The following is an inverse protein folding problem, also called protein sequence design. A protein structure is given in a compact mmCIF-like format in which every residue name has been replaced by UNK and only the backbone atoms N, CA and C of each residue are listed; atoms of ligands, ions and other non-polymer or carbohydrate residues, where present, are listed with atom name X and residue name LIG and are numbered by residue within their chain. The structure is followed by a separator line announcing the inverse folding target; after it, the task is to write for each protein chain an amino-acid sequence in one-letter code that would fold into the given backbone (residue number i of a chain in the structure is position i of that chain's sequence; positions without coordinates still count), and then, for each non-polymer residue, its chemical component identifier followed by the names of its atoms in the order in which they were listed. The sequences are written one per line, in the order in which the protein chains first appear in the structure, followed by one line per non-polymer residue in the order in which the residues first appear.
data_IF_272251781839
#
_entry.id   IF_272251781839
#
_cell.length_a   1.000
_cell.length_b   1.000
_cell.length_c   1.000
_cell.angle_alpha   90.00
_cell.angle_beta   90.00
_cell.angle_gamma   90.00
#
_symmetry.space_group_name_H-M   'P 1'
#
loop_
_entity.id
_entity.type
_entity.pdbx_description
1 polymer ?
#
# COMPACT_ATOMS: atom_id res chain seq x y z
N UNK A 1 42.64 40.71 -35.40
CA UNK A 1 42.43 39.37 -34.87
C UNK A 1 42.54 39.35 -33.48
N UNK A 2 40.78 39.65 -33.02
CA UNK A 2 40.57 38.98 -31.21
C UNK A 2 40.22 37.94 -31.28
N UNK A 3 41.14 37.29 -29.97
CA UNK A 3 41.39 36.29 -29.29
C UNK A 3 40.17 35.91 -28.08
N UNK A 4 38.59 35.44 -28.55
CA UNK A 4 38.07 35.58 -27.37
C UNK A 4 38.69 34.35 -26.30
N UNK A 5 39.05 34.86 -25.51
CA UNK A 5 39.55 33.55 -24.05
C UNK A 5 38.32 33.43 -23.09
N UNK A 6 37.27 32.28 -23.76
CA UNK A 6 35.99 31.90 -23.16
C UNK A 6 36.56 31.27 -21.36
N UNK A 7 36.36 31.88 -20.73
CA UNK A 7 36.72 30.91 -19.25
C UNK A 7 35.51 30.13 -19.21
N UNK A 8 35.28 29.11 -19.63
CA UNK A 8 34.22 27.65 -18.65
C UNK A 8 34.50 27.66 -17.45
N UNK A 9 33.68 28.03 -16.92
CA UNK A 9 33.28 27.66 -15.65
C UNK A 9 32.12 26.83 -15.80
N UNK A 10 32.73 25.65 -15.06
CA UNK A 10 31.98 24.32 -14.45
C UNK A 10 31.26 24.37 -13.37
N UNK A 11 30.16 24.75 -14.33
CA UNK A 11 28.52 24.67 -13.46
C UNK A 11 27.56 23.77 -14.23
N UNK A 12 27.68 22.83 -14.13
CA UNK A 12 26.67 21.86 -14.75
C UNK A 12 24.96 22.02 -14.14
N UNK A 13 24.17 22.53 -14.72
CA UNK A 13 22.65 22.76 -14.11
C UNK A 13 22.32 22.38 -14.89
N UNK A 14 21.59 20.66 -14.38
CA UNK A 14 21.00 20.47 -14.98
C UNK A 14 19.26 20.85 -14.69
N UNK A 15 18.57 21.72 -16.01
CA UNK A 15 17.35 22.10 -15.74
C UNK A 15 16.76 20.70 -16.43
N UNK A 16 15.97 19.94 -15.88
CA UNK A 16 15.41 19.32 -16.46
C UNK A 16 14.04 19.92 -16.78
N UNK A 17 13.34 20.49 -18.00
CA UNK A 17 12.34 21.09 -18.66
C UNK A 17 11.67 19.78 -19.19
N UNK A 18 10.48 19.46 -18.64
CA UNK A 18 9.40 18.68 -19.40
C UNK A 18 9.01 19.18 -20.71
N UNK A 19 9.50 19.16 -21.80
CA UNK A 19 8.76 19.87 -23.23
C UNK A 19 7.46 19.50 -22.47
N UNK A 20 7.00 20.90 -23.19
CA UNK A 20 5.06 20.84 -23.56
C UNK A 20 4.99 19.74 -24.49
N UNK A 21 4.08 18.51 -24.25
CA UNK A 21 3.27 17.56 -24.94
C UNK A 21 3.71 16.56 -24.56
N UNK A 22 4.61 15.88 -23.57
CA UNK A 22 4.45 14.29 -22.96
C UNK A 22 4.26 14.75 -21.31
N UNK A 23 3.16 14.35 -20.71
CA UNK A 23 2.77 13.89 -19.26
C UNK A 23 2.92 12.63 -19.37
N UNK A 24 3.63 12.01 -19.07
CA UNK A 24 4.06 10.55 -18.19
C UNK A 24 3.71 10.84 -16.65
N UNK A 25 2.45 10.42 -16.85
CA UNK A 25 1.47 10.22 -15.39
C UNK A 25 1.88 8.65 -14.62
N UNK A 26 2.61 8.74 -13.53
CA UNK A 26 2.95 7.46 -13.26
C UNK A 26 1.49 7.36 -12.50
N UNK A 27 0.35 6.79 -13.09
CA UNK A 27 -0.54 5.92 -12.15
C UNK A 27 -0.20 4.70 -11.10
N UNK A 28 -0.78 4.53 -10.45
CA UNK A 28 -0.61 3.75 -9.36
C UNK A 28 -2.16 3.05 -8.36
N UNK A 29 -2.14 1.81 -9.44
CA UNK A 29 -3.69 1.37 -9.03
C UNK A 29 -3.53 0.03 -8.61
N UNK A 30 -4.20 -0.78 -7.86
CA UNK A 30 -4.39 -1.54 -6.90
C UNK A 30 -6.24 -2.31 -6.79
N UNK A 31 -6.08 -3.71 -6.87
CA UNK A 31 -7.35 -4.28 -6.65
C UNK A 31 -7.46 -5.47 -5.05
N UNK A 32 -8.49 -5.18 -4.52
CA UNK A 32 -8.50 -6.45 -3.57
C UNK A 32 -9.67 -7.02 -3.68
N UNK A 33 -9.28 -8.49 -3.55
CA UNK A 33 -10.41 -9.55 -4.36
C UNK A 33 -10.57 -10.00 -2.77
N UNK A 34 -11.84 -9.97 -2.48
CA UNK A 34 -11.70 -10.82 -1.17
C UNK A 34 -13.08 -12.05 -1.17
N UNK A 35 -12.90 -12.99 -0.16
CA UNK A 35 -14.22 -14.15 -0.75
C UNK A 35 -14.18 -14.29 1.16
N UNK A 36 -15.75 -14.81 1.02
CA UNK A 36 -15.98 -14.95 2.60
C UNK A 36 -16.24 -16.45 2.35
N UNK A 37 -16.07 -17.35 3.30
CA UNK A 37 -16.63 -18.79 3.05
C UNK A 37 -17.15 -18.99 4.95
N UNK A 38 -17.66 -20.29 4.82
CA UNK A 38 -18.66 -20.86 5.93
C UNK A 38 -17.36 -21.87 6.65
N UNK A 39 -17.88 -21.89 7.91
CA UNK A 39 -16.98 -23.07 8.63
C UNK A 39 -17.20 -24.19 8.17
N UNK A 40 -17.34 -24.62 6.85
CA UNK A 40 -17.41 -25.33 6.20
C UNK A 40 -16.26 -25.77 4.86
N UNK A 41 -15.78 -24.53 4.60
CA UNK A 41 -15.11 -23.96 3.37
C UNK A 41 -15.87 -23.68 2.46
N UNK A 42 -17.25 -23.43 2.05
CA UNK A 42 -18.11 -23.00 1.03
C UNK A 42 -18.37 -22.02 0.92
N UNK A 43 -17.78 -21.16 -0.55
CA UNK A 43 -18.01 -19.72 -1.22
C UNK A 43 -19.24 -19.47 -0.43
N UNK A 44 -19.60 -18.56 0.31
CA UNK A 44 -21.05 -17.53 0.47
C UNK A 44 -20.95 -15.93 -0.38
N UNK A 45 -19.61 -15.57 -0.94
CA UNK A 45 -19.73 -14.58 -2.01
C UNK A 45 -18.43 -14.09 -2.02
N UNK A 46 -18.23 -13.38 -3.22
CA UNK A 46 -16.45 -13.23 -2.80
C UNK A 46 -16.91 -11.48 -4.30
N UNK A 47 -15.76 -10.45 -3.88
CA UNK A 47 -16.09 -9.11 -4.13
C UNK A 47 -14.75 -8.71 -4.86
N UNK A 48 -14.59 -7.76 -5.65
CA UNK A 48 -13.33 -7.12 -6.07
C UNK A 48 -13.47 -5.48 -6.14
N UNK A 49 -12.86 -4.89 -5.30
CA UNK A 49 -13.01 -3.44 -5.43
C UNK A 49 -11.98 -2.71 -5.55
N UNK A 50 -11.52 -1.71 -6.38
CA UNK A 50 -10.33 -0.51 -6.08
C UNK A 50 -9.76 -0.45 -5.08
N UNK A 51 -8.36 0.15 -5.15
CA UNK A 51 -7.68 0.25 -3.68
C UNK A 51 -7.07 1.98 -4.39
N UNK A 52 -7.08 3.05 -3.36
CA UNK A 52 -6.53 4.39 -3.04
C UNK A 52 -5.37 4.42 -2.49
N UNK A 53 -4.00 4.44 -3.33
CA UNK A 53 -3.02 4.36 -2.86
C UNK A 53 -2.90 6.28 -2.38
N UNK A 54 -2.92 5.90 -0.90
CA UNK A 54 -3.08 8.08 -0.37
C UNK A 54 -1.65 8.18 -0.36
N UNK A 55 -1.58 9.47 -0.03
CA UNK A 55 -0.44 10.72 -0.45
C UNK A 55 0.48 10.38 0.15
N UNK A 56 0.99 9.68 1.76
CA UNK A 56 1.93 9.35 2.42
C UNK A 56 2.23 7.93 1.89
N UNK A 57 1.53 6.77 1.27
CA UNK A 57 2.01 6.25 0.60
C UNK A 57 2.49 6.25 -1.03
N UNK A 58 2.07 6.78 -1.67
CA UNK A 58 2.86 7.46 -2.78
C UNK A 58 4.32 8.19 -2.26
N UNK A 59 4.78 9.11 -1.43
CA UNK A 59 5.65 9.42 -1.09
C UNK A 59 6.56 8.51 -0.29
N UNK A 60 6.40 7.63 0.61
CA UNK A 60 7.18 6.48 0.91
C UNK A 60 7.62 5.43 -0.09
N UNK A 61 6.95 5.66 -1.63
CA UNK A 61 7.63 5.18 -2.66
C UNK A 61 8.70 5.56 -3.61
N UNK A 62 8.46 7.17 -3.23
CA UNK A 62 9.22 8.04 -3.89
C UNK A 62 10.45 8.39 -3.02
N UNK A 63 10.58 8.30 -1.77
CA UNK A 63 11.54 8.54 -1.27
C UNK A 63 12.51 7.40 -0.91
N UNK A 64 11.90 5.80 -0.94
CA UNK A 64 12.52 4.83 -1.33
C UNK A 64 13.49 4.80 -2.23
N UNK A 65 12.90 5.22 -3.60
CA UNK A 65 13.19 4.72 -4.97
C UNK A 65 14.32 6.19 -5.29
N UNK A 66 13.68 7.60 -5.06
CA UNK A 66 14.16 8.34 -5.61
C UNK A 66 15.07 9.22 -4.18
N UNK A 67 15.21 9.04 -3.07
CA UNK A 67 15.91 10.02 -2.24
C UNK A 67 16.94 8.66 -1.26
N UNK A 68 17.16 7.64 -1.54
CA UNK A 68 17.81 6.82 -1.33
C UNK A 68 17.75 6.11 0.37
N UNK A 69 16.26 6.77 1.02
CA UNK A 69 15.72 6.46 2.27
C UNK A 69 16.05 4.91 2.19
N UNK A 70 16.70 4.69 3.70
CA UNK A 70 17.01 3.53 4.21
C UNK A 70 15.55 2.99 4.33
N UNK A 71 15.09 2.10 4.21
CA UNK A 71 13.54 1.55 3.78
C UNK A 71 13.99 0.31 4.54
N UNK A 72 13.17 0.26 6.02
CA UNK A 72 13.14 -0.89 6.94
C UNK A 72 11.89 -1.28 6.25
N UNK A 73 11.89 -2.49 5.75
CA UNK A 73 10.44 -3.50 5.19
C UNK A 73 10.49 -4.24 6.13
N UNK A 74 9.44 -3.32 7.05
CA UNK A 74 8.42 -3.46 8.24
C UNK A 74 6.89 -4.13 7.89
N UNK A 75 6.50 -5.04 7.69
CA UNK A 75 5.01 -5.13 7.08
C UNK A 75 5.38 -5.91 5.23
N UNK A 76 4.51 -5.72 4.90
CA UNK A 76 3.25 -5.03 4.88
C UNK A 76 2.45 -5.77 5.81
N UNK A 77 1.36 -5.05 6.47
CA UNK A 77 0.25 -5.55 7.10
C UNK A 77 -1.16 -5.32 6.34
N UNK A 78 -2.28 -5.94 6.33
CA UNK A 78 -3.56 -6.33 5.97
C UNK A 78 -4.17 -5.86 7.34
N UNK A 79 -4.87 -4.90 7.50
CA UNK A 79 -6.26 -4.79 8.56
C UNK A 79 -7.69 -4.49 7.83
N UNK A 80 -8.44 -4.63 8.54
CA UNK A 80 -9.49 -5.16 8.16
C UNK A 80 -10.62 -3.68 8.75
N UNK A 81 -11.18 -3.17 8.26
CA UNK A 81 -12.26 -1.70 8.61
C UNK A 81 -13.98 -2.10 9.08
N UNK A 82 -14.08 -1.12 9.90
CA UNK A 82 -15.53 -1.99 10.99
C UNK A 82 -16.45 -0.60 10.53
N UNK A 83 -16.16 0.71 9.69
CA UNK A 83 -16.75 1.42 9.26
C UNK A 83 -16.72 1.79 7.75
N UNK A 84 -17.84 1.96 7.18
CA UNK A 84 -17.92 2.55 6.32
C UNK A 84 -16.90 3.54 5.67
N UNK A 85 -15.72 3.49 5.03
CA UNK A 85 -14.93 4.95 4.76
C UNK A 85 -15.15 5.43 3.55
N UNK A 86 -14.97 6.52 3.13
CA UNK A 86 -14.93 6.87 2.14
C UNK A 86 -13.17 7.78 1.79
N UNK A 87 -12.73 7.11 1.15
CA UNK A 87 -10.85 6.80 1.14
C UNK A 87 -10.87 8.19 0.49
N UNK A 88 -9.59 8.86 1.12
CA UNK A 88 -8.96 10.32 0.99
C UNK A 88 -7.79 10.29 0.79
N UNK A 89 -7.18 10.85 -0.16
CA UNK A 89 -5.88 11.35 -0.54
C UNK A 89 -4.97 11.73 0.66
N UNK A 90 -5.74 12.11 1.35
CA UNK A 90 -4.93 12.65 2.85
C UNK A 90 -5.22 11.16 4.00
N UNK A 91 -5.44 10.53 4.00
CA UNK A 91 -5.64 9.76 5.12
C UNK A 91 -4.15 9.28 5.41
N UNK A 92 -3.91 8.94 6.95
CA UNK A 92 -3.27 8.04 7.06
C UNK A 92 -3.40 7.82 8.42
N UNK A 93 -3.09 6.81 9.32
CA UNK A 93 -3.16 5.33 10.21
C UNK A 93 -3.84 6.00 11.28
N UNK A 94 -3.83 7.15 11.72
CA UNK A 94 -4.71 8.26 13.02
C UNK A 94 -5.93 8.15 12.51
N UNK A 95 -6.48 8.45 11.24
CA UNK A 95 -7.07 8.63 10.63
C UNK A 95 -8.46 7.34 10.20
N UNK A 96 -7.45 6.09 10.54
CA UNK A 96 -8.36 4.93 11.01
C UNK A 96 -8.28 4.36 11.81
N UNK A 97 -7.19 3.98 12.23
CA UNK A 97 -7.00 3.52 13.82
C UNK A 97 -6.66 4.34 14.87
N UNK A 98 -7.53 3.62 16.30
CA UNK A 98 -7.97 2.50 16.58
C UNK A 98 -9.34 2.54 16.05
N UNK A 99 -10.35 3.91 15.96
CA UNK A 99 -11.63 3.76 15.68
C UNK A 99 -12.67 3.37 14.95
N UNK A 100 -12.02 2.64 13.71
CA UNK A 100 -12.50 2.40 12.54
C UNK A 100 -11.41 0.74 12.03
N UNK A 101 -10.81 0.29 13.14
CA UNK A 101 -10.35 -0.62 12.54
C UNK A 101 -11.46 -1.95 13.44
N UNK A 102 -11.60 -2.42 12.54
CA UNK A 102 -12.11 -4.42 12.67
C UNK A 102 -11.06 -5.33 13.57
N UNK A 103 -11.66 -5.32 14.95
CA UNK A 103 -10.44 -5.56 15.43
C UNK A 103 -10.98 -7.30 16.07
N UNK A 104 -12.47 -7.87 15.65
CA UNK A 104 -13.18 -9.11 16.29
C UNK A 104 -12.81 -10.10 14.94
N UNK A 105 -11.37 -10.75 14.42
CA UNK A 105 -10.49 -11.64 13.89
C UNK A 105 -9.66 -12.23 14.55
N UNK A 106 -8.79 -12.89 13.99
CA UNK A 106 -7.68 -13.74 14.34
C UNK A 106 -6.80 -14.23 12.77
N UNK A 107 -5.51 -14.12 13.01
CA UNK A 107 -4.82 -14.75 11.52
C UNK A 107 -4.22 -15.60 12.37
N UNK A 108 -4.18 -17.10 11.87
CA UNK A 108 -3.27 -18.08 12.52
C UNK A 108 -3.64 -18.18 14.32
N UNK A 109 -4.52 -17.89 14.36
CA UNK A 109 -5.29 -18.23 15.51
C UNK A 109 -4.85 -16.88 16.87
N UNK A 110 -3.94 -16.00 16.17
CA UNK A 110 -3.35 -14.65 16.60
C UNK A 110 -3.89 -13.44 16.60
N UNK A 111 -4.52 -12.38 17.69
CA UNK A 111 -5.07 -11.06 17.11
C UNK A 111 -4.49 -10.32 16.59
N UNK A 112 -4.03 -10.30 15.24
CA UNK A 112 -3.00 -9.39 14.85
C UNK A 112 -3.36 -9.46 13.01
N UNK A 113 -3.39 -8.10 12.85
CA UNK A 113 -3.26 -8.17 11.46
C UNK A 113 -2.33 -8.73 10.27
N UNK A 114 -3.39 -9.52 8.89
CA UNK A 114 -2.11 -10.41 8.16
C UNK A 114 -1.30 -9.76 7.70
N UNK A 115 0.12 -10.61 7.92
CA UNK A 115 0.99 -10.18 6.44
C UNK A 115 0.77 -10.34 5.47
N UNK A 116 0.55 -9.65 4.40
CA UNK A 116 0.56 -9.84 3.06
C UNK A 116 2.03 -9.81 2.42
N UNK A 117 1.99 -10.83 1.77
CA UNK A 117 2.98 -11.73 0.88
C UNK A 117 2.76 -11.15 -0.91
N UNK A 118 3.56 -10.65 -1.44
CA UNK A 118 3.41 -10.21 -3.08
C UNK A 118 5.09 -10.90 -3.56
N UNK A 119 4.87 -11.35 -4.90
CA UNK A 119 5.60 -11.76 -5.66
C UNK A 119 6.40 -10.85 -6.10
N UNK A 120 7.51 -11.02 -7.43
CA UNK A 120 8.25 -10.59 -7.43
C UNK A 120 7.23 -9.62 -8.53
N UNK A 121 7.43 -8.62 -8.69
CA UNK A 121 6.99 -7.27 -9.92
C UNK A 121 7.22 -8.58 -11.50
N UNK A 122 6.05 -8.57 -12.51
CA UNK A 122 6.49 -8.84 -13.44
C UNK A 122 6.15 -7.77 -14.90
N UNK A 123 7.16 -7.62 -15.33
CA UNK A 123 7.20 -6.43 -16.57
C UNK A 123 7.10 -7.27 -17.68
N UNK A 124 5.98 -7.72 -18.26
CA UNK A 124 5.07 -8.35 -19.22
C UNK A 124 4.24 -7.38 -19.54
N UNK A 125 5.08 -6.54 -20.78
CA UNK A 125 3.95 -4.95 -21.35
C UNK A 125 4.80 -3.56 -20.80
N UNK A 126 3.57 -2.93 -21.09
CA UNK A 126 4.42 -1.89 -20.73
C UNK A 126 3.77 -1.33 -18.93
N UNK A 127 3.00 -2.02 -18.53
CA UNK A 127 2.17 -2.35 -16.71
C UNK A 127 2.70 -3.51 -16.13
N UNK A 128 3.75 -2.56 -15.20
CA UNK A 128 4.21 -4.16 -14.57
C UNK A 128 3.54 -3.98 -13.03
N UNK A 129 3.07 -5.03 -12.83
CA UNK A 129 2.42 -5.38 -11.73
C UNK A 129 2.50 -6.38 -11.03
N UNK A 130 2.32 -6.20 -9.22
CA UNK A 130 2.70 -7.23 -8.54
C UNK A 130 1.13 -7.54 -7.67
N UNK A 131 1.36 -8.93 -7.83
CA UNK A 131 0.04 -9.61 -6.42
C UNK A 131 0.63 -10.72 -6.02
N UNK A 132 -0.44 -11.15 -5.31
CA UNK A 132 0.32 -12.14 -3.76
C UNK A 132 -0.08 -13.28 -4.79
N UNK A 133 1.45 -13.69 -4.35
CA UNK A 133 1.83 -15.06 -5.40
C UNK A 133 1.29 -16.15 -5.45
N UNK A 134 0.07 -16.57 -5.14
CA UNK A 134 -1.02 -17.81 -4.93
C UNK A 134 -1.89 -17.49 -3.71
N UNK A 135 -2.76 -18.23 -4.27
CA UNK A 135 -3.84 -18.41 -3.22
C UNK A 135 -3.49 -19.19 -1.96
N UNK A 136 -2.42 -19.80 -1.83
CA UNK A 136 -1.59 -19.91 -0.31
C UNK A 136 -0.89 -18.88 0.51
N UNK A 137 -0.50 -17.73 -0.34
CA UNK A 137 -0.61 -17.01 0.51
C UNK A 137 -1.30 -15.89 0.69
N UNK A 138 -2.81 -15.92 0.29
CA UNK A 138 -3.94 -15.13 0.58
C UNK A 138 -3.90 -15.36 2.00
N UNK A 139 -4.29 -14.10 2.87
CA UNK A 139 -4.44 -14.32 4.02
C UNK A 139 -6.16 -14.49 4.66
N UNK A 140 -6.37 -15.40 5.87
CA UNK A 140 -7.44 -15.68 5.80
C UNK A 140 -7.57 -15.35 7.37
N UNK A 141 -8.90 -14.42 7.40
CA UNK A 141 -9.10 -13.72 8.64
C UNK A 141 -10.14 -15.07 9.12
N UNK A 142 -9.71 -15.33 10.70
CA UNK A 142 -10.60 -15.99 11.18
C UNK A 142 -11.73 -14.97 12.18
N UNK A 143 -12.95 -14.86 11.82
CA UNK A 143 -13.84 -13.90 12.56
C UNK A 143 -14.30 -14.48 14.32
N UNK A 144 -14.18 -13.97 14.91
CA UNK A 144 -13.90 -14.10 16.24
C UNK A 144 -15.42 -13.32 17.40
N UNK A 145 -15.52 -14.21 18.26
CA UNK A 145 -16.66 -13.58 19.01
C UNK A 145 -18.49 -13.21 18.28
N UNK A 146 -18.47 -12.50 18.67
CA UNK A 146 -19.91 -11.90 17.95
C UNK A 146 -20.15 -11.53 16.29
N UNK A 147 -19.54 -11.54 16.04
CA UNK A 147 -18.94 -11.34 14.74
C UNK A 147 -18.60 -9.37 14.57
N UNK A 148 -18.94 -9.21 13.32
CA UNK A 148 -19.22 -7.95 13.20
C UNK A 148 -19.46 -7.82 11.54
N UNK A 149 -19.65 -6.42 10.81
CA UNK A 149 -19.15 -6.13 9.65
C UNK A 149 -18.22 -5.50 8.99
N UNK A 150 -17.21 -6.17 8.09
CA UNK A 150 -16.25 -5.94 7.64
C UNK A 150 -16.79 -5.08 6.40
N UNK A 151 -16.06 -3.62 6.32
CA UNK A 151 -16.79 -2.63 5.45
C UNK A 151 -15.36 -2.82 4.57
N UNK A 152 -14.22 -2.82 4.67
CA UNK A 152 -13.48 -2.85 3.89
C UNK A 152 -12.16 -3.02 4.77
N UNK A 153 -11.02 -2.89 3.75
CA UNK A 153 -9.35 -3.37 4.57
C UNK A 153 -8.15 -1.89 3.97
N UNK A 154 -7.32 -2.21 4.45
CA UNK A 154 -6.58 -1.12 4.97
C UNK A 154 -5.08 -1.72 4.71
N UNK A 155 -3.97 -1.08 3.98
CA UNK A 155 -2.22 -1.54 4.01
C UNK A 155 -1.39 -0.34 4.70
N UNK A 156 -1.27 -1.38 5.47
CA UNK A 156 0.10 -0.42 6.62
C UNK A 156 1.66 -1.14 6.48
N UNK A 157 2.69 0.11 6.18
CA UNK A 157 3.85 -0.51 6.33
C UNK A 157 4.78 0.52 6.25
N UNK A 158 5.92 -0.24 6.61
CA UNK A 158 7.72 1.18 6.70
C UNK A 158 8.23 1.50 7.93
N UNK A 159 8.95 2.07 8.51
CA UNK A 159 9.05 1.82 9.71
C UNK A 159 8.11 1.91 10.75
N UNK A 160 7.99 1.26 12.16
CA UNK A 160 7.01 1.64 13.23
C UNK A 160 5.84 0.71 12.65
N UNK A 161 5.75 0.00 11.74
CA UNK A 161 4.21 -0.78 11.48
C UNK A 161 3.96 -1.98 12.04
N UNK A 162 3.31 -2.17 12.04
CA UNK A 162 2.75 -3.32 13.42
C UNK A 162 2.01 -4.35 12.96
N UNK A 163 2.24 -5.57 13.18
CA UNK A 163 0.79 -6.58 12.64
C UNK A 163 -0.21 -7.11 13.83
N UNK A 164 0.11 -5.47 15.41
CA UNK A 164 -0.53 -5.82 16.46
C UNK A 164 -1.91 -4.73 16.07
N UNK A 165 -3.33 -5.24 16.35
CA UNK A 165 -4.23 -4.60 15.84
C UNK A 165 -4.38 -3.36 16.57
N UNK A 166 -5.04 -2.55 16.37
CA UNK A 166 -5.34 -0.89 17.19
C UNK A 166 -3.86 -0.42 17.37
N UNK A 167 -2.68 -0.65 16.59
CA UNK A 167 -1.48 0.01 16.62
C UNK A 167 -1.34 0.94 15.55
N UNK A 168 -0.93 2.83 15.23
CA UNK A 168 -1.20 3.56 14.91
C UNK A 168 0.21 4.16 14.32
N UNK A 169 1.19 2.89 14.29
CA UNK A 169 2.24 3.06 14.00
C UNK A 169 2.93 2.80 12.23
N UNK A 170 3.55 2.77 11.32
CA UNK A 170 3.75 3.08 10.26
C UNK A 170 3.46 3.64 9.75
N UNK A 171 3.30 3.79 7.80
CA UNK A 171 2.68 4.79 7.06
C UNK A 171 1.42 3.88 6.67
N UNK A 172 0.07 4.53 6.43
CA UNK A 172 -0.72 3.99 5.81
C UNK A 172 -0.47 4.07 3.97
N UNK A 173 -0.29 2.88 3.35
CA UNK A 173 -0.53 3.00 2.18
C UNK A 173 -1.91 2.82 1.29
N UNK A 174 -2.91 2.48 1.55
CA UNK A 174 -4.13 2.21 1.56
C UNK A 174 -4.93 1.74 2.02
#
# INVERSE_FOLDING_TARGET
MHKEIGSCGDSAVATLQASAGTNETMGIEGYWHVECRDAQGNLKWNEEFPNLVVAVGKQLMLDTLLKGSSYSVTGPYLGLTNASLTPAATDVMSTIVPSKEFTAYTVGGSAVRGTAVFASSTSTGSTPSNVTSSTATAITYTITGAGGTVYGCFLVLGSGASSTQSNTGGTLYS
#
